data_IF_049431717310
#
_entry.id   IF_049431717310
#
_cell.length_a   1.000
_cell.length_b   1.000
_cell.length_c   1.000
_cell.angle_alpha   90.00
_cell.angle_beta   90.00
_cell.angle_gamma   90.00
#
_symmetry.space_group_name_H-M   'P 1'
#
loop_
_entity.id
_entity.type
_entity.pdbx_description
1 polymer ?
#
# COMPACT_ATOMS: atom_id res chain seq x y z
N UNK A 1 -7.67 -21.82 18.32
CA UNK A 1 -6.33 -21.63 17.04
C UNK A 1 -6.34 -19.95 17.28
N UNK A 2 -5.54 -19.78 17.95
CA UNK A 2 -4.83 -18.17 17.60
C UNK A 2 -3.78 -18.16 16.42
N UNK A 3 -5.01 -17.93 15.14
CA UNK A 3 -4.86 -17.49 13.54
C UNK A 3 -3.55 -16.28 13.88
N UNK A 4 -2.13 -16.21 14.02
CA UNK A 4 -1.39 -15.31 13.92
C UNK A 4 -1.65 -14.82 12.36
N UNK A 5 -1.68 -13.50 12.78
CA UNK A 5 -1.97 -12.57 11.49
C UNK A 5 -0.67 -11.88 10.97
N UNK A 6 0.03 -13.07 9.94
CA UNK A 6 1.11 -12.82 9.57
C UNK A 6 1.37 -12.25 8.24
N UNK A 7 1.50 -10.73 8.21
CA UNK A 7 1.08 -9.78 6.85
C UNK A 7 2.70 -9.78 6.20
N UNK A 8 2.75 -9.78 4.95
CA UNK A 8 3.93 -9.14 4.31
C UNK A 8 3.82 -8.06 3.55
N UNK A 9 4.94 -7.20 3.65
CA UNK A 9 4.70 -5.72 3.31
C UNK A 9 6.38 -5.94 2.22
N UNK A 10 5.92 -5.19 0.99
CA UNK A 10 6.75 -4.94 0.10
C UNK A 10 7.33 -3.53 0.06
N UNK A 11 8.11 -2.73 0.80
CA UNK A 11 8.42 -1.52 0.15
C UNK A 11 9.00 -1.65 -0.72
N UNK A 12 9.57 -0.96 -1.99
CA UNK A 12 10.06 -0.51 -2.92
C UNK A 12 10.96 1.10 -2.82
N UNK A 13 12.14 1.43 -3.03
CA UNK A 13 12.59 3.04 -3.42
C UNK A 13 12.77 2.88 -5.00
N UNK A 14 12.11 3.48 -6.22
CA UNK A 14 12.22 3.34 -7.47
C UNK A 14 13.60 4.34 -7.54
N UNK A 15 14.12 5.29 -6.48
CA UNK A 15 15.18 5.89 -7.17
C UNK A 15 16.29 4.88 -7.24
N UNK A 16 16.64 3.87 -6.23
CA UNK A 16 17.33 3.21 -5.90
C UNK A 16 17.20 2.02 -6.80
N UNK A 17 15.70 1.28 -7.13
CA UNK A 17 15.36 -0.02 -7.31
C UNK A 17 15.42 -1.16 -6.55
N UNK A 18 16.08 -0.44 -5.09
CA UNK A 18 15.63 -1.65 -4.08
C UNK A 18 14.30 -1.91 -3.97
N UNK A 19 14.36 -3.10 -3.15
CA UNK A 19 12.67 -3.30 -2.57
C UNK A 19 13.46 -4.15 -1.71
N UNK A 20 12.36 -3.67 -0.36
CA UNK A 20 12.26 -4.67 1.00
C UNK A 20 11.26 -5.21 1.77
N UNK A 21 11.13 -6.62 1.76
CA UNK A 21 10.25 -7.54 2.17
C UNK A 21 10.31 -7.45 3.81
N UNK A 22 9.49 -6.86 4.38
CA UNK A 22 9.14 -6.98 5.86
C UNK A 22 7.87 -8.10 6.56
N UNK A 23 8.07 -8.93 6.90
CA UNK A 23 7.02 -9.60 7.82
C UNK A 23 6.54 -9.04 8.46
N UNK A 24 4.99 -8.58 9.57
CA UNK A 24 4.62 -7.74 10.40
C UNK A 24 3.38 -8.91 10.88
N UNK A 25 3.85 -9.09 12.15
CA UNK A 25 2.49 -9.88 12.29
C UNK A 25 1.02 -8.96 13.34
N UNK A 26 1.79 -7.70 13.60
CA UNK A 26 1.07 -7.03 14.87
C UNK A 26 -0.21 -6.48 13.81
N UNK A 27 -1.14 -6.37 13.84
CA UNK A 27 -2.56 -5.89 13.56
C UNK A 27 -2.48 -4.37 13.30
N UNK A 28 -1.87 -3.79 14.68
CA UNK A 28 -2.73 -2.54 14.92
C UNK A 28 -1.57 -1.87 13.87
N UNK A 29 -0.87 -2.51 13.79
CA UNK A 29 0.69 -1.46 12.55
C UNK A 29 0.18 -1.68 11.27
N UNK A 30 -0.81 -2.72 10.86
CA UNK A 30 -1.11 -3.29 9.61
C UNK A 30 -2.55 -2.25 8.81
N UNK A 31 -3.35 -1.77 10.34
CA UNK A 31 -4.56 -1.35 10.32
C UNK A 31 -4.51 0.26 9.15
N UNK A 32 -3.44 1.04 9.85
CA UNK A 32 -3.11 1.95 8.57
C UNK A 32 -3.02 2.11 7.21
N UNK A 33 -3.25 0.79 6.62
CA UNK A 33 -3.02 0.40 5.23
C UNK A 33 -4.42 -0.01 4.75
N UNK A 34 -5.23 -0.92 5.73
CA UNK A 34 -6.47 -1.72 5.55
C UNK A 34 -7.29 -0.45 4.99
N UNK A 35 -7.94 0.79 5.32
CA UNK A 35 -8.65 1.74 5.10
C UNK A 35 -8.14 2.55 3.62
N UNK A 36 -7.08 2.30 3.36
CA UNK A 36 -6.43 3.77 2.24
C UNK A 36 -6.66 2.39 1.08
N UNK A 37 -6.75 3.11 -0.05
CA UNK A 37 -7.15 2.99 -1.25
C UNK A 37 -5.34 2.97 -2.31
N UNK A 38 -4.99 2.33 -3.01
CA UNK A 38 -4.31 2.53 -4.07
C UNK A 38 -3.84 4.34 -4.43
N UNK A 39 -2.52 4.46 -4.80
CA UNK A 39 -2.29 5.79 -5.06
C UNK A 39 -2.58 6.72 -4.05
N UNK A 40 -2.99 6.30 -2.22
CA UNK A 40 -2.62 6.85 -1.55
C UNK A 40 -1.17 6.84 -0.55
N UNK A 41 -1.23 8.17 -0.25
CA UNK A 41 0.14 8.51 0.39
C UNK A 41 -0.51 8.28 1.85
N UNK A 42 0.72 7.33 2.81
CA UNK A 42 0.45 6.81 4.13
C UNK A 42 1.77 7.37 4.85
N UNK A 43 1.92 7.61 6.23
CA UNK A 43 2.94 7.66 6.95
C UNK A 43 3.28 6.50 7.40
N UNK A 44 4.21 5.83 7.40
CA UNK A 44 4.28 4.59 8.22
C UNK A 44 5.50 4.40 9.28
N UNK A 45 5.74 5.50 10.14
CA UNK A 45 6.42 6.10 11.27
C UNK A 45 5.60 4.55 12.51
N UNK A 46 4.56 4.50 11.95
CA UNK A 46 3.92 3.47 13.07
C UNK A 46 4.78 2.20 13.01
N UNK A 47 5.45 1.71 11.95
CA UNK A 47 6.11 0.25 11.44
C UNK A 47 7.18 0.35 12.40
N UNK A 48 7.93 1.02 12.68
CA UNK A 48 8.55 0.86 13.50
C UNK A 48 10.04 2.29 13.04
N UNK A 49 11.20 2.83 14.18
CA UNK A 49 12.28 3.44 14.23
C UNK A 49 13.00 3.79 12.42
N UNK A 50 13.41 2.53 11.77
CA UNK A 50 13.99 2.95 10.68
C UNK A 50 12.86 3.60 9.64
N UNK A 51 11.32 3.38 9.99
CA UNK A 51 10.41 4.32 9.09
C UNK A 51 9.90 5.31 9.93
N UNK A 52 10.58 5.87 11.03
CA UNK A 52 10.01 6.94 11.45
C UNK A 52 9.90 8.22 9.91
N UNK A 53 8.84 9.24 10.46
CA UNK A 53 9.33 10.52 8.92
C UNK A 53 8.99 10.04 7.52
N UNK A 54 8.88 8.30 7.43
CA UNK A 54 8.52 8.02 6.49
C UNK A 54 7.31 8.02 5.47
N UNK A 55 6.96 8.23 4.50
CA UNK A 55 5.94 8.38 3.64
C UNK A 55 5.71 7.90 2.41
N UNK A 56 5.23 7.10 2.27
CA UNK A 56 5.23 5.86 1.39
C UNK A 56 3.51 5.88 0.74
N UNK A 57 3.72 5.65 -0.72
CA UNK A 57 2.35 5.79 -1.42
C UNK A 57 2.11 4.17 -1.94
N UNK A 58 0.56 3.90 -1.30
CA UNK A 58 0.18 2.37 -1.55
C UNK A 58 -0.07 2.22 -2.99
N UNK A 59 1.03 1.28 -4.20
CA UNK A 59 0.97 1.22 -5.32
C UNK A 59 0.42 -0.35 -5.65
N UNK A 60 -0.34 -1.02 -4.56
CA UNK A 60 -1.19 -2.27 -4.94
C UNK A 60 -0.90 -3.00 -3.30
N UNK A 61 -1.88 -4.09 -3.60
CA UNK A 61 -1.66 -5.42 -2.77
C UNK A 61 -2.75 -6.53 -2.75
N UNK A 62 -2.29 -7.52 -2.41
CA UNK A 62 -2.93 -8.87 -2.35
C UNK A 62 -3.64 -9.10 -1.10
N UNK A 63 -4.79 -9.16 -1.28
CA UNK A 63 -5.41 -10.06 -0.07
C UNK A 63 -5.33 -11.09 0.06
N UNK A 64 -5.43 -12.26 1.38
CA UNK A 64 -4.87 -13.11 2.05
C UNK A 64 -5.75 -13.76 0.84
N UNK A 65 -7.21 -13.53 0.72
CA UNK A 65 -8.03 -14.05 -0.30
C UNK A 65 -7.10 -14.73 -2.04
N UNK A 66 -6.41 -14.12 -2.02
CA UNK A 66 -5.78 -13.75 -3.19
C UNK A 66 -6.28 -12.77 -4.48
N UNK A 67 -6.94 -12.03 -3.93
CA UNK A 67 -7.88 -11.31 -4.84
C UNK A 67 -6.91 -9.76 -4.57
N UNK A 68 -6.28 -9.48 -6.16
CA UNK A 68 -5.35 -8.23 -5.92
C UNK A 68 -6.60 -7.45 -5.75
N UNK A 69 -5.86 -5.98 -5.35
CA UNK A 69 -6.44 -4.67 -5.16
C UNK A 69 -6.82 -3.96 -6.61
N UNK A 70 -7.82 -3.63 -6.22
CA UNK A 70 -8.65 -3.44 -7.54
C UNK A 70 -7.71 -1.94 -8.25
N UNK A 71 -7.23 -2.41 -8.87
CA UNK A 71 -5.97 -0.96 -9.69
C UNK A 71 -7.38 -0.08 -10.43
N UNK A 72 -7.37 0.98 -10.05
CA UNK A 72 -8.21 2.06 -10.75
C UNK A 72 -7.55 2.45 -11.99
N UNK A 73 -6.83 1.59 -12.99
CA UNK A 73 -6.55 1.77 -14.56
C UNK A 73 -7.35 1.54 -15.32
N UNK A 74 -8.45 2.66 -15.35
CA UNK A 74 -8.89 2.84 -16.29
C UNK A 74 -8.36 4.39 -16.69
N UNK A 75 -7.74 4.78 -17.86
CA UNK A 75 -7.48 6.28 -17.71
C UNK A 75 -8.19 7.10 -17.50
N UNK A 76 -7.99 7.86 -16.91
CA UNK A 76 -9.28 9.31 -16.42
C UNK A 76 -9.45 9.45 -17.59
N UNK A 77 -10.93 9.49 -18.04
CA UNK A 77 -11.58 10.06 -19.41
C UNK A 77 -11.61 11.28 -19.48
N UNK A 78 -10.44 11.87 -20.24
CA UNK A 78 -10.01 12.74 -20.26
C UNK A 78 -12.12 13.41 -20.64
N UNK A 79 -12.81 15.01 -19.59
CA UNK A 79 -13.45 15.33 -20.22
C UNK A 79 -13.85 15.69 -21.66
N UNK A 80 -14.42 14.58 -22.45
CA UNK A 80 -14.42 15.07 -23.78
C UNK A 80 -14.72 16.78 -24.02
N UNK A 81 -13.64 17.45 -25.22
CA UNK A 81 -13.66 19.07 -24.68
C UNK A 81 -15.32 18.94 -25.46
N UNK A 82 -16.18 20.17 -24.52
CA UNK A 82 -17.03 20.47 -24.60
C UNK A 82 -16.95 21.05 -26.40
N UNK A 83 -17.62 20.58 -27.46
CA UNK A 83 -17.84 21.08 -28.78
C UNK A 83 -19.03 22.02 -28.37
N UNK A 84 -18.72 23.39 -28.90
CA UNK A 84 -19.57 24.19 -28.71
C UNK A 84 -20.44 24.02 -30.50
#
# INVERSE_FOLDING_TARGET
MVTHFRMKLNISFPATGCQKLIEMDNEQKLRIFSEKRMDTEVAIDALGEDWKSCVVQISGGTSKQGFPMKEMSGPMAEPAPATE
#
